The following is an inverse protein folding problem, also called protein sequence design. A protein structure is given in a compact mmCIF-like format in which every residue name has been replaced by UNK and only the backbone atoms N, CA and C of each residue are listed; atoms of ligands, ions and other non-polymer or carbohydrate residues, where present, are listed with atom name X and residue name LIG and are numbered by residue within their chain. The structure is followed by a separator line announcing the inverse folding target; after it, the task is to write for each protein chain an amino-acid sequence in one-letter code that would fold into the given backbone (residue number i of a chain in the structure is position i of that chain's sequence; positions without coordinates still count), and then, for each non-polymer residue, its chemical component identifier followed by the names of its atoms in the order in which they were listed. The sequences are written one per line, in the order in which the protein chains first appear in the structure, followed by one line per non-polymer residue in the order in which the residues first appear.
data_IF_385138278076
#
_entry.id   IF_385138278076
#
_cell.length_a   1.000
_cell.length_b   1.000
_cell.length_c   1.000
_cell.angle_alpha   90.00
_cell.angle_beta   90.00
_cell.angle_gamma   90.00
#
_symmetry.space_group_name_H-M   'P 1'
#
loop_
_entity.id
_entity.type
_entity.pdbx_description
1 polymer ?
#
# COMPACT_ATOMS: atom_id res chain seq x y z
N UNK A 1 5.38 -30.34 6.67
CA UNK A 1 5.44 -28.59 6.41
C UNK A 1 4.66 -28.28 5.21
N UNK A 2 3.92 -26.93 5.91
CA UNK A 2 3.36 -27.08 4.30
C UNK A 2 4.06 -25.76 3.51
N UNK A 3 5.19 -26.04 3.88
CA UNK A 3 6.73 -24.63 2.86
C UNK A 3 5.94 -24.84 1.18
N UNK A 4 5.74 -26.24 0.75
CA UNK A 4 5.94 -26.80 -0.57
C UNK A 4 4.49 -25.74 -1.10
N UNK A 5 2.83 -25.63 0.08
CA UNK A 5 1.88 -25.55 -0.42
C UNK A 5 2.23 -23.42 -0.15
N UNK A 6 2.79 -23.19 0.88
CA UNK A 6 3.23 -21.57 1.45
C UNK A 6 3.71 -21.25 -0.40
N UNK A 7 4.78 -22.32 -0.64
CA UNK A 7 5.96 -21.81 -1.87
C UNK A 7 4.72 -21.26 -3.26
N UNK A 8 3.54 -22.50 -3.88
CA UNK A 8 2.92 -22.21 -4.45
C UNK A 8 1.83 -21.52 -3.95
N UNK A 9 1.35 -21.08 -2.96
CA UNK A 9 0.24 -19.99 -2.69
C UNK A 9 0.74 -18.77 -3.21
N UNK A 10 2.37 -18.43 -2.60
CA UNK A 10 2.98 -16.91 -3.05
C UNK A 10 2.81 -16.44 -4.37
N UNK A 11 3.02 -17.78 -5.44
CA UNK A 11 3.16 -17.47 -6.98
C UNK A 11 1.72 -17.32 -7.36
N UNK A 12 0.65 -18.19 -6.86
CA UNK A 12 -0.86 -18.20 -7.33
C UNK A 12 -1.21 -16.96 -7.03
N UNK A 13 -0.59 -16.23 -5.51
CA UNK A 13 -1.14 -15.14 -5.06
C UNK A 13 -0.49 -13.67 -5.79
N UNK A 14 0.85 -14.09 -6.07
CA UNK A 14 1.22 -12.95 -6.87
C UNK A 14 0.85 -12.64 -8.72
N UNK A 15 0.05 -13.81 -9.30
CA UNK A 15 -0.47 -13.59 -10.35
C UNK A 15 -1.36 -13.29 -10.44
N UNK A 16 -2.40 -13.58 -9.42
CA UNK A 16 -3.79 -13.25 -9.32
C UNK A 16 -3.96 -11.57 -8.37
N UNK A 17 -3.15 -11.28 -7.64
CA UNK A 17 -2.63 -9.86 -7.17
C UNK A 17 -2.25 -8.84 -8.52
N UNK A 18 -1.77 -9.61 -9.30
CA UNK A 18 -0.64 -8.66 -10.45
C UNK A 18 -2.05 -8.69 -11.69
N UNK A 19 -2.88 -9.38 -12.10
CA UNK A 19 -4.01 -9.50 -12.90
C UNK A 19 -4.86 -8.65 -12.38
N UNK A 20 -5.29 -9.16 -10.76
CA UNK A 20 -6.08 -7.36 -10.37
C UNK A 20 -5.88 -6.00 -10.30
N UNK A 21 -4.52 -5.78 -10.29
CA UNK A 21 -3.90 -4.04 -9.88
C UNK A 21 -3.83 -3.77 -11.59
N UNK A 22 -3.65 -4.68 -13.06
CA UNK A 22 -3.97 -4.38 -13.69
C UNK A 22 -5.22 -3.74 -14.54
N UNK A 23 -6.08 -4.15 -13.74
CA UNK A 23 -7.95 -4.02 -14.17
C UNK A 23 -7.83 -3.24 -13.24
N UNK A 24 -7.24 -3.22 -12.12
CA UNK A 24 -7.91 -1.64 -11.23
C UNK A 24 -7.44 -0.75 -11.04
N UNK A 25 -6.19 -0.78 -11.96
CA UNK A 25 -5.36 0.82 -12.27
C UNK A 25 -4.55 0.80 -13.77
N UNK A 26 -5.82 0.78 -15.01
CA UNK A 26 -5.47 0.86 -16.25
C UNK A 26 -4.00 1.76 -16.77
N UNK A 27 -3.93 3.04 -16.14
CA UNK A 27 -3.13 3.89 -16.45
C UNK A 27 -2.35 4.36 -15.51
N UNK A 28 -2.16 2.98 -14.39
CA UNK A 28 -0.86 3.17 -13.59
C UNK A 28 0.42 2.81 -14.22
N UNK A 29 1.91 3.26 -13.82
CA UNK A 29 2.64 3.04 -14.82
C UNK A 29 3.59 1.86 -13.81
N UNK A 30 4.47 0.89 -14.30
CA UNK A 30 4.42 -0.08 -14.16
C UNK A 30 5.40 -0.07 -12.70
N UNK A 31 5.80 0.62 -12.44
CA UNK A 31 6.83 1.07 -11.00
C UNK A 31 6.06 1.50 -10.00
N UNK A 32 4.71 1.93 -9.66
CA UNK A 32 3.66 2.15 -9.35
C UNK A 32 2.79 0.73 -8.70
N UNK A 33 2.49 0.15 -10.12
CA UNK A 33 1.99 -1.28 -10.28
C UNK A 33 2.93 -2.26 -9.17
N UNK A 34 4.08 -2.33 -9.06
CA UNK A 34 5.18 -2.88 -8.86
C UNK A 34 5.17 -2.80 -6.95
N UNK A 35 4.62 -1.47 -6.91
CA UNK A 35 4.93 -1.18 -5.51
C UNK A 35 4.03 -1.38 -4.37
N UNK A 36 2.49 -1.39 -5.39
CA UNK A 36 1.14 -1.96 -4.75
C UNK A 36 1.09 -3.63 -4.97
N UNK A 37 1.94 -3.87 -5.83
CA UNK A 37 1.84 -5.58 -5.78
C UNK A 37 2.44 -6.01 -4.36
N UNK A 38 3.96 -5.41 -4.32
CA UNK A 38 4.64 -6.03 -3.55
C UNK A 38 3.97 -5.46 -1.77
N UNK A 39 3.43 -4.41 -1.73
CA UNK A 39 2.89 -4.13 -0.51
C UNK A 39 1.45 -4.98 -0.33
N UNK A 40 0.86 -5.39 -1.46
CA UNK A 40 -0.37 -6.50 -0.87
C UNK A 40 -0.28 -7.74 -0.71
N UNK A 41 1.13 -8.36 -1.68
CA UNK A 41 1.54 -9.72 -0.92
C UNK A 41 2.37 -9.57 0.13
N UNK A 42 2.91 -8.66 0.83
CA UNK A 42 3.94 -9.16 1.95
C UNK A 42 3.20 -9.48 3.27
N UNK A 43 3.97 -10.06 4.19
CA UNK A 43 3.81 -10.92 5.06
C UNK A 43 2.94 -10.34 6.11
N UNK A 44 3.31 -8.89 6.14
CA UNK A 44 2.17 -7.92 7.01
C UNK A 44 0.37 -7.82 7.11
N UNK A 45 0.62 -8.20 5.47
CA UNK A 45 -0.56 -7.96 4.82
C UNK A 45 -1.53 -9.34 4.57
N UNK A 46 -0.62 -10.20 4.41
CA UNK A 46 -1.60 -11.59 4.45
C UNK A 46 -1.32 -12.16 6.21
N UNK A 47 -0.70 -12.15 6.47
CA UNK A 47 -1.33 -11.60 8.02
C UNK A 47 -2.37 -11.10 9.21
N UNK A 48 -2.58 -9.87 8.21
CA UNK A 48 -4.07 -9.05 8.67
C UNK A 48 -4.91 -10.24 8.18
N UNK A 49 -4.81 -10.11 6.48
CA UNK A 49 -6.18 -11.07 5.79
C UNK A 49 -6.36 -12.60 6.70
N UNK A 50 -5.14 -13.43 7.01
CA UNK A 50 -5.60 -14.36 8.18
C UNK A 50 -6.24 -13.70 9.12
N UNK A 51 -5.89 -13.18 10.32
CA UNK A 51 -6.86 -12.82 11.10
C UNK A 51 -8.18 -11.99 10.60
N UNK A 52 -8.26 -11.64 9.57
CA UNK A 52 -9.97 -11.30 9.52
C UNK A 52 -10.17 -12.13 9.47
N UNK A 53 -9.95 -13.49 8.35
CA UNK A 53 -11.08 -14.97 8.23
C UNK A 53 -10.73 -15.89 9.52
N UNK A 54 -10.17 -15.53 10.45
CA UNK A 54 -9.85 -16.80 11.72
C UNK A 54 -9.18 -17.44 11.24
N UNK A 55 -8.15 -17.34 10.59
CA UNK A 55 -7.30 -18.17 10.04
C UNK A 55 -7.10 -19.25 11.14
N UNK A 56 -6.00 -18.62 12.02
CA UNK A 56 -5.51 -18.83 13.48
C UNK A 56 -6.12 -19.75 14.41
N UNK A 57 -7.93 -20.18 14.29
CA UNK A 57 -8.24 -21.19 14.96
C UNK A 57 -8.95 -22.34 14.28
N UNK A 58 -8.08 -22.51 13.14
CA UNK A 58 -8.12 -23.36 12.14
C UNK A 58 -6.54 -24.00 12.04
N UNK A 59 -5.90 -23.50 11.89
CA UNK A 59 -4.47 -24.16 12.49
C UNK A 59 -3.98 -25.32 13.40
N UNK A 60 -3.72 -26.32 12.31
CA UNK A 60 -2.98 -26.94 13.83
C UNK A 60 -1.51 -27.19 13.63
N UNK A 61 -1.44 -26.63 15.04
CA UNK A 61 0.00 -26.90 15.53
C UNK A 61 0.31 -27.24 16.58
N UNK A 62 1.64 -27.77 16.89
CA UNK A 62 2.57 -28.69 17.71
C UNK A 62 1.85 -27.92 19.22
N UNK A 63 1.64 -28.35 20.40
CA UNK A 63 1.37 -27.75 21.75
C UNK A 63 1.85 -26.78 22.17
N UNK A 64 3.69 -26.77 22.11
CA UNK A 64 4.27 -26.13 22.03
C UNK A 64 4.19 -24.52 21.33
N UNK A 65 4.06 -24.67 19.97
CA UNK A 65 3.84 -23.47 19.40
C UNK A 65 1.91 -22.96 19.36
N UNK A 66 1.43 -23.57 20.28
CA UNK A 66 0.16 -23.19 20.29
C UNK A 66 0.10 -22.45 21.78
N UNK A 67 0.93 -23.27 22.74
CA UNK A 67 1.36 -22.69 23.69
C UNK A 67 2.29 -21.43 23.91
N UNK A 68 3.10 -21.04 22.71
CA UNK A 68 3.69 -19.53 22.55
C UNK A 68 3.19 -18.69 21.64
N UNK A 69 1.69 -18.74 21.29
CA UNK A 69 0.70 -17.80 20.63
C UNK A 69 1.14 -18.02 19.31
N UNK A 70 1.31 -19.07 18.90
CA UNK A 70 1.71 -19.17 17.28
C UNK A 70 0.16 -19.01 16.34
N UNK A 71 -0.79 -19.12 17.03
CA UNK A 71 -2.27 -19.22 16.38
C UNK A 71 -2.18 -17.11 16.17
N UNK A 72 -1.34 -16.49 16.66
CA UNK A 72 -1.60 -15.06 16.47
C UNK A 72 -0.51 -14.64 16.04
N UNK A 73 0.82 -15.34 15.95
CA UNK A 73 1.95 -15.07 15.35
C UNK A 73 2.23 -14.82 13.76
N UNK A 74 2.59 -13.42 13.37
CA UNK A 74 2.25 -12.97 11.84
C UNK A 74 3.28 -14.20 10.80
N UNK A 75 4.30 -14.65 11.27
CA UNK A 75 4.62 -15.13 9.90
C UNK A 75 3.99 -16.74 9.51
N UNK A 76 3.41 -16.94 11.12
CA UNK A 76 2.63 -18.62 10.70
C UNK A 76 1.30 -18.45 10.15
N UNK A 77 0.88 -17.36 10.71
CA UNK A 77 -0.29 -16.58 9.67
C UNK A 77 -0.51 -16.33 8.66
N UNK A 78 0.79 -15.58 7.69
CA UNK A 78 0.96 -15.38 6.92
C UNK A 78 1.45 -16.78 5.83
N UNK A 79 2.16 -17.38 6.10
CA UNK A 79 2.75 -18.98 5.65
C UNK A 79 1.54 -19.54 5.42
N UNK A 80 0.45 -19.50 6.75
CA UNK A 80 -1.17 -20.50 6.49
C UNK A 80 -1.72 -20.11 5.71
N UNK A 81 -1.70 -18.14 5.19
CA UNK A 81 -2.58 -17.51 4.27
C UNK A 81 -2.09 -18.38 2.82
N UNK A 82 -0.90 -18.53 2.50
CA UNK A 82 -0.29 -18.60 1.44
C UNK A 82 -0.72 -20.34 1.22
N UNK A 83 -0.31 -21.05 1.83
CA UNK A 83 -1.18 -22.42 2.17
C UNK A 83 -2.03 -22.98 1.77
N UNK A 84 -3.64 -21.94 2.05
CA UNK A 84 -4.68 -21.92 1.95
C UNK A 84 -4.85 -21.65 0.46
N UNK A 85 -4.34 -20.17 -0.25
CA UNK A 85 -4.32 -20.51 -1.38
C UNK A 85 -4.15 -21.04 -2.41
N UNK A 86 -2.89 -21.80 -2.16
CA UNK A 86 -2.72 -22.77 -2.73
C UNK A 86 -3.00 -24.27 -3.21
N UNK A 87 -4.06 -24.84 -1.59
CA UNK A 87 -4.89 -25.72 -1.26
C UNK A 87 -6.15 -25.55 -2.28
N UNK A 88 -6.63 -24.14 -2.19
CA UNK A 88 -7.25 -23.75 -3.05
C UNK A 88 -7.41 -23.49 -4.73
N UNK A 89 -6.08 -23.70 -5.38
CA UNK A 89 -5.65 -23.65 -6.14
C UNK A 89 -5.58 -25.07 -6.97
N UNK A 90 -4.81 -26.24 -6.13
CA UNK A 90 -4.78 -27.34 -6.32
C UNK A 90 -6.66 -28.33 -6.24
N UNK A 91 -7.05 -27.82 -5.37
CA UNK A 91 -9.17 -28.87 -5.54
C UNK A 91 -9.45 -27.82 -6.61
N UNK A 92 -9.34 -26.17 -6.84
CA UNK A 92 -10.55 -26.15 -7.84
C UNK A 92 -9.95 -24.97 -9.16
N UNK A 93 -8.41 -24.94 -8.96
CA UNK A 93 -7.49 -24.55 -10.01
C UNK A 93 -7.85 -22.93 -9.54
N UNK A 94 -7.60 -22.32 -10.70
CA UNK A 94 -6.73 -20.46 -10.68
C UNK A 94 -8.13 -20.12 -10.42
N UNK A 95 -9.37 -19.95 -11.02
CA UNK A 95 -10.75 -19.09 -10.49
C UNK A 95 -11.11 -19.40 -9.31
N UNK A 96 -10.97 -20.35 -8.54
CA UNK A 96 -11.36 -20.94 -7.31
C UNK A 96 -9.94 -20.08 -6.25
N UNK A 97 -8.88 -20.27 -6.42
CA UNK A 97 -7.87 -19.14 -6.20
C UNK A 97 -8.25 -17.63 -6.32
N UNK A 98 -8.76 -17.25 -7.20
CA UNK A 98 -9.00 -15.91 -7.68
C UNK A 98 -9.96 -15.06 -6.89
N UNK A 99 -11.06 -16.39 -6.70
CA UNK A 99 -12.61 -15.87 -5.99
C UNK A 99 -12.47 -15.73 -4.73
N UNK A 100 -11.54 -16.53 -3.87
CA UNK A 100 -11.18 -16.56 -2.28
C UNK A 100 -10.33 -14.97 -2.13
N UNK A 101 -9.26 -15.14 -3.05
CA UNK A 101 -8.18 -13.71 -2.71
C UNK A 101 -9.25 -12.48 -3.04
N UNK A 102 -9.85 -12.36 -4.20
CA UNK A 102 -10.67 -10.71 -4.56
C UNK A 102 -11.39 -10.77 -2.87
N UNK A 103 -12.21 -12.05 -2.72
CA UNK A 103 -12.97 -11.84 -1.47
C UNK A 103 -12.69 -11.27 -0.53
N UNK A 104 -10.91 -12.26 0.19
CA UNK A 104 -10.60 -12.02 0.91
C UNK A 104 -9.78 -10.76 1.46
N UNK A 105 -9.47 -9.71 0.15
CA UNK A 105 -8.58 -9.00 -0.09
C UNK A 105 -9.47 -7.89 -0.53
N UNK A 106 -10.65 -7.66 -0.55
CA UNK A 106 -11.49 -6.65 -0.87
C UNK A 106 -11.24 -5.36 -0.22
N UNK A 107 -11.20 -5.38 0.99
CA UNK A 107 -10.95 -4.20 2.03
C UNK A 107 -10.06 -3.35 2.21
N UNK A 108 -8.78 -4.92 1.97
CA UNK A 108 -7.26 -4.55 1.88
C UNK A 108 -7.40 -3.47 0.45
N UNK A 109 -7.80 -3.69 -0.64
CA UNK A 109 -7.06 -3.41 -1.83
C UNK A 109 -7.76 -2.07 -1.97
N UNK A 110 -9.07 -1.87 -1.27
CA UNK A 110 -10.07 -0.56 -1.35
C UNK A 110 -9.11 0.37 -0.17
N UNK A 111 -8.12 0.65 0.61
CA UNK A 111 -7.44 1.05 1.88
C UNK A 111 -6.06 1.50 0.74
N UNK A 112 -5.90 0.36 0.00
CA UNK A 112 -4.63 0.75 -0.96
C UNK A 112 -5.22 2.00 -2.36
N UNK A 113 -6.86 1.99 -2.90
CA UNK A 113 -7.16 2.80 -4.12
C UNK A 113 -6.38 4.27 -3.57
N UNK A 114 -6.09 4.48 -2.47
CA UNK A 114 -4.70 5.99 -2.26
C UNK A 114 -3.88 5.63 -2.57
N UNK A 115 -3.14 5.62 -4.12
CA UNK A 115 -1.32 5.20 -3.87
C UNK A 115 -0.68 6.31 -2.78
N UNK A 116 0.09 6.24 -1.70
CA UNK A 116 1.20 6.83 -1.70
C UNK A 116 1.31 6.98 -2.86
N UNK A 117 1.15 7.76 -3.82
CA UNK A 117 1.25 8.67 -5.15
C UNK A 117 2.80 9.39 -4.39
N UNK A 118 3.48 9.30 -4.91
CA UNK A 118 4.94 10.39 -4.08
C UNK A 118 4.51 11.13 -5.17
N UNK A 119 3.86 12.58 -3.84
CA UNK A 119 2.88 13.24 -4.02
C UNK A 119 4.32 14.50 -5.15
N UNK A 120 5.49 14.19 -4.51
CA UNK A 120 6.56 15.10 -5.32
C UNK A 120 6.19 15.02 -6.80
N UNK A 121 6.84 13.53 -7.08
CA UNK A 121 6.34 13.14 -8.35
C UNK A 121 5.51 13.28 -9.06
N UNK A 122 4.34 13.09 -8.67
CA UNK A 122 3.40 13.41 -8.97
C UNK A 122 2.86 14.92 -9.30
N UNK A 123 3.07 15.57 -8.66
CA UNK A 123 3.67 17.31 -8.42
C UNK A 123 4.63 17.78 -9.37
N UNK A 124 5.49 16.75 -9.63
CA UNK A 124 6.29 17.36 -10.76
C UNK A 124 6.05 16.95 -12.42
N UNK A 125 4.96 16.12 -12.45
CA UNK A 125 4.20 15.39 -13.40
C UNK A 125 3.45 16.80 -13.84
N UNK A 126 2.73 17.20 -12.85
CA UNK A 126 1.48 17.98 -13.20
C UNK A 126 2.12 19.37 -13.67
N UNK A 127 3.36 19.74 -12.87
CA UNK A 127 4.13 21.05 -13.32
C UNK A 127 5.11 21.46 -14.84
N UNK A 128 5.41 20.04 -15.00
CA UNK A 128 6.01 19.59 -16.22
C UNK A 128 5.13 20.02 -17.71
N UNK A 129 3.91 18.61 -17.26
CA UNK A 129 2.64 19.22 -18.24
C UNK A 129 2.22 20.20 -18.28
N UNK A 130 2.26 21.48 -17.47
CA UNK A 130 2.16 22.43 -17.74
C UNK A 130 3.16 24.06 -17.75
N UNK A 131 3.86 23.53 -18.76
CA UNK A 131 5.41 24.24 -18.35
C UNK A 131 5.74 24.99 -17.44
N UNK A 132 5.30 24.94 -16.03
CA UNK A 132 5.47 25.39 -15.07
C UNK A 132 7.28 24.87 -14.39
N UNK A 133 7.86 26.07 -13.86
CA UNK A 133 9.10 25.50 -13.01
C UNK A 133 8.93 24.13 -11.99
N UNK A 134 9.91 23.39 -11.66
CA UNK A 134 9.94 22.59 -11.14
C UNK A 134 9.51 23.05 -9.43
N UNK A 135 9.21 22.31 -8.42
CA UNK A 135 8.42 23.18 -7.45
C UNK A 135 9.68 22.89 -6.41
N UNK A 136 9.12 24.10 -5.34
CA UNK A 136 10.51 24.67 -4.34
C UNK A 136 9.86 23.46 -2.80
N UNK A 137 10.86 23.33 -2.42
CA UNK A 137 10.24 22.56 -0.77
C UNK A 137 11.39 23.84 -0.27
N UNK A 138 10.96 24.05 1.02
CA UNK A 138 11.31 24.68 1.82
C UNK A 138 10.39 24.30 3.49
N UNK A 139 11.98 23.82 4.09
CA UNK A 139 11.25 23.37 5.85
C UNK A 139 11.27 24.91 6.42
N UNK A 140 9.61 24.98 6.83
CA UNK A 140 9.34 26.60 7.56
C UNK A 140 9.15 26.11 9.26
N UNK A 141 9.28 25.37 9.74
CA UNK A 141 9.47 24.77 11.12
C UNK A 141 10.28 23.10 11.16
N UNK A 142 10.70 23.34 13.02
CA UNK A 142 10.85 22.05 12.90
C UNK A 142 10.89 22.21 14.76
N UNK A 143 10.04 21.19 15.11
CA UNK A 143 9.18 21.19 16.48
C UNK A 143 9.37 20.06 17.33
N UNK A 144 8.83 19.52 18.55
CA UNK A 144 8.62 18.20 19.13
C UNK A 144 10.35 18.53 19.75
N UNK A 145 9.70 16.98 20.29
CA UNK A 145 11.56 16.52 21.62
C UNK A 145 12.49 15.55 20.56
N UNK A 146 13.20 15.38 21.08
CA UNK A 146 14.32 14.43 19.74
C UNK A 146 14.06 13.30 19.32
N UNK A 147 13.16 12.28 19.85
CA UNK A 147 12.76 11.02 20.31
C UNK A 147 11.20 11.37 19.37
N UNK A 148 10.84 12.76 18.73
CA UNK A 148 9.70 12.72 18.09
C UNK A 148 9.88 14.20 17.35
N UNK A 149 10.40 14.34 16.73
CA UNK A 149 10.54 15.44 15.89
C UNK A 149 9.56 15.42 14.61
N UNK A 150 8.52 16.61 14.56
CA UNK A 150 7.87 17.25 13.59
C UNK A 150 8.37 18.20 13.13
N UNK A 151 8.57 17.70 11.49
CA UNK A 151 9.00 18.87 10.20
C UNK A 151 8.06 19.42 10.18
N UNK A 152 7.72 20.79 9.59
CA UNK A 152 6.90 21.23 8.38
C UNK A 152 7.75 21.88 7.24
N UNK A 153 7.24 21.77 6.09
CA UNK A 153 7.32 22.34 4.96
C UNK A 153 6.72 22.46 3.51
N UNK A 154 7.24 23.96 3.19
CA UNK A 154 6.35 24.39 2.32
C UNK A 154 6.75 24.15 0.91
N UNK A 155 5.82 23.74 -0.21
CA UNK A 155 6.48 23.98 -1.05
C UNK A 155 5.29 24.84 -1.89
N UNK A 156 6.17 25.86 -3.09
CA UNK A 156 5.71 26.76 -3.59
C UNK A 156 6.33 26.20 -5.08
N UNK A 157 5.01 26.98 -6.01
CA UNK A 157 5.08 26.59 -7.73
C UNK A 157 4.67 28.13 -7.80
N UNK A 158 5.57 28.38 -9.00
CA UNK A 158 5.83 29.78 -9.42
C UNK A 158 3.96 29.75 -10.23
N UNK A 159 3.12 31.02 -9.67
CA UNK A 159 1.97 31.01 -10.07
C UNK A 159 0.72 30.72 -9.18
N UNK A 160 0.97 29.84 -8.39
CA UNK A 160 0.02 28.89 -7.40
C UNK A 160 0.38 29.94 -5.73
N UNK A 161 -0.91 29.82 -5.25
CA UNK A 161 -1.04 29.82 -3.86
C UNK A 161 0.14 28.35 -2.88
N UNK A 162 0.94 28.72 -2.02
CA UNK A 162 1.64 27.77 -1.40
C UNK A 162 0.91 26.63 -0.58
N UNK A 163 1.78 25.42 -0.81
CA UNK A 163 0.84 24.60 -0.07
C UNK A 163 1.80 24.14 1.49
N UNK A 164 1.32 23.70 2.45
CA UNK A 164 2.09 23.21 3.65
C UNK A 164 1.45 21.93 3.91
N UNK A 165 2.89 20.95 4.65
CA UNK A 165 3.02 19.66 4.90
C UNK A 165 3.55 19.54 6.57
N UNK A 166 2.82 18.73 6.78
CA UNK A 166 3.97 18.43 8.42
C UNK A 166 3.86 17.01 8.71
N UNK A 167 5.09 16.56 9.27
CA UNK A 167 5.69 14.85 9.35
C UNK A 167 6.67 14.40 10.13
N UNK A 168 6.60 13.40 10.66
CA UNK A 168 7.88 12.96 11.38
C UNK A 168 9.12 13.09 10.99
N UNK A 169 9.69 13.41 9.77
CA UNK A 169 10.75 13.52 8.90
C UNK A 169 10.31 14.31 7.93
N UNK A 170 11.57 14.88 7.57
CA UNK A 170 11.40 16.12 6.24
C UNK A 170 10.86 15.17 4.94
N UNK A 171 10.92 13.97 4.86
CA UNK A 171 10.59 13.35 3.39
C UNK A 171 9.20 12.99 3.64
N UNK A 172 8.74 12.99 4.68
CA UNK A 172 7.17 12.53 4.92
C UNK A 172 6.69 14.01 5.04
N UNK A 173 6.78 15.31 5.71
CA UNK A 173 6.77 16.39 5.55
C UNK A 173 6.09 17.19 3.84
N UNK A 174 7.29 16.70 3.07
CA UNK A 174 7.73 17.38 1.77
C UNK A 174 6.53 16.03 1.01
N UNK A 175 6.22 15.31 1.61
CA UNK A 175 4.89 14.47 0.49
C UNK A 175 3.56 15.00 1.21
N UNK A 176 3.41 14.85 1.92
CA UNK A 176 2.16 15.92 2.63
C UNK A 176 2.08 17.57 1.73
N UNK A 177 2.94 17.86 1.90
CA UNK A 177 3.19 19.22 1.38
C UNK A 177 2.51 19.13 -0.25
N UNK A 178 3.49 18.27 -0.93
CA UNK A 178 2.79 18.05 -2.34
C UNK A 178 1.97 17.51 -2.41
N UNK A 179 0.75 17.05 -1.99
CA UNK A 179 -0.22 16.37 -1.66
C UNK A 179 -0.94 17.49 -1.52
N UNK A 180 -0.92 18.24 -1.02
CA UNK A 180 -1.88 19.22 -0.22
C UNK A 180 -2.03 20.65 -1.75
N UNK A 181 -0.50 20.77 -2.73
CA UNK A 181 -0.35 21.25 -3.44
C UNK A 181 -1.07 20.89 -4.69
N UNK A 182 -1.33 19.62 -5.00
CA UNK A 182 -1.99 18.86 -6.24
C UNK A 182 -3.57 19.02 -5.71
N UNK A 183 -4.23 18.92 -4.69
CA UNK A 183 -5.87 18.84 -4.32
C UNK A 183 -5.64 20.49 -4.46
N UNK A 184 -5.16 21.76 -4.03
CA UNK A 184 -5.33 23.11 -4.19
C UNK A 184 -5.45 23.40 -6.11
N UNK A 185 -4.46 22.75 -6.56
CA UNK A 185 -4.21 23.14 -7.66
C UNK A 185 -5.45 22.30 -8.75
N UNK A 186 -6.04 21.42 -8.27
CA UNK A 186 -7.36 20.99 -8.37
C UNK A 186 -8.42 21.98 -8.53
N UNK A 187 -8.82 22.35 -6.89
CA UNK A 187 -9.86 23.03 -6.48
C UNK A 187 -10.43 24.62 -6.97
N UNK A 188 -8.80 24.84 -7.69
CA UNK A 188 -8.63 26.41 -8.70
C UNK A 188 -9.31 26.29 -10.14
N UNK A 189 -9.45 24.86 -10.42
CA UNK A 189 -9.91 24.29 -11.94
C UNK A 189 -11.36 24.26 -11.57
N UNK A 190 -11.88 24.12 -10.46
CA UNK A 190 -13.27 23.91 -10.38
C UNK A 190 -13.97 25.11 -10.38
N UNK A 191 -12.95 26.23 -9.65
CA UNK A 191 -13.86 27.56 -9.49
C UNK A 191 -13.94 28.56 -10.23
N UNK A 192 -12.92 28.14 -11.20
CA UNK A 192 -12.56 28.83 -12.50
C UNK A 192 -13.22 28.87 -13.92
N UNK A 193 -14.37 28.13 -13.97
CA UNK A 193 -15.02 28.17 -15.13
C UNK A 193 -16.02 29.04 -15.58
#
# INVERSE_FOLDING_TARGET
GYERLEFLGDRVLGLIVAEWLLERFPDEPEGALARRHTDLVRRETLAEIARGIELGRHLILSAGEAEYGGRENEAILADGCEAVIAARYLDGGLEAARRFVRSAFAEVIDRHLRPPLDAKTALQEWVQARGLPLPDYTTVSRSGPDHKPEFEVQVTIKGLPPAVGSGSSKRIAERRAAAAMLTCAEADRANGG
#
